data_IF_549134876722
#
_entry.id   IF_549134876722
#
_cell.length_a   1.000
_cell.length_b   1.000
_cell.length_c   1.000
_cell.angle_alpha   90.00
_cell.angle_beta   90.00
_cell.angle_gamma   90.00
#
_symmetry.space_group_name_H-M   'P 1'
#
loop_
_entity.id
_entity.type
_entity.pdbx_description
1 polymer ?
#
# COMPACT_ATOMS: atom_id res chain seq x y z
N UNK A 1 32.90 -75.87 1.00
CA UNK A 1 31.95 -76.77 2.14
C UNK A 1 30.43 -75.84 2.46
N UNK A 2 29.69 -76.46 1.66
CA UNK A 2 28.45 -76.88 2.51
C UNK A 2 28.20 -76.26 3.80
N UNK A 3 26.67 -76.18 3.73
CA UNK A 3 25.45 -76.31 3.54
C UNK A 3 24.78 -75.36 3.56
N UNK A 4 23.55 -75.22 2.75
CA UNK A 4 21.78 -75.42 2.85
C UNK A 4 21.04 -75.29 3.96
N UNK A 5 20.01 -74.58 3.87
CA UNK A 5 18.94 -74.97 3.97
C UNK A 5 17.95 -73.86 4.12
N UNK A 6 16.97 -73.60 3.35
CA UNK A 6 15.54 -74.38 2.85
C UNK A 6 14.38 -73.49 3.90
N UNK A 7 13.75 -72.81 2.98
CA UNK A 7 11.98 -73.01 2.79
C UNK A 7 11.26 -72.61 4.53
N UNK A 8 11.00 -71.28 4.38
CA UNK A 8 9.45 -71.67 4.44
C UNK A 8 8.30 -70.55 3.63
N UNK A 9 7.61 -70.95 3.09
CA UNK A 9 6.68 -70.29 2.18
C UNK A 9 5.35 -69.70 3.42
N UNK A 10 4.64 -69.08 2.92
CA UNK A 10 3.39 -69.34 3.29
C UNK A 10 2.60 -68.75 4.43
N UNK A 11 1.55 -68.20 4.06
CA UNK A 11 0.56 -67.29 5.16
C UNK A 11 0.25 -66.22 5.46
N UNK A 12 0.11 -64.74 4.89
CA UNK A 12 -0.13 -63.78 5.82
C UNK A 12 -0.50 -62.67 4.59
N UNK A 13 -1.47 -63.14 2.96
CA UNK A 13 -2.22 -62.55 2.55
C UNK A 13 -3.61 -62.99 2.88
N UNK A 14 -4.34 -61.96 3.66
CA UNK A 14 -6.02 -61.82 3.58
C UNK A 14 -6.40 -60.84 4.91
N UNK A 15 -5.55 -60.28 5.43
CA UNK A 15 -5.91 -59.14 6.55
C UNK A 15 -5.85 -57.50 5.66
N UNK A 16 -5.91 -57.34 4.48
CA UNK A 16 -5.55 -55.80 3.53
C UNK A 16 -6.94 -55.18 3.13
N UNK A 17 -8.15 -55.60 3.38
CA UNK A 17 -9.20 -55.45 2.79
C UNK A 17 -10.29 -55.09 3.73
N UNK A 18 -10.35 -54.30 4.03
CA UNK A 18 -11.36 -53.73 5.17
C UNK A 18 -11.11 -52.46 6.17
N UNK A 19 -10.94 -51.84 5.91
CA UNK A 19 -10.59 -49.91 6.32
C UNK A 19 -10.65 -48.88 5.60
N UNK A 20 -11.22 -49.10 4.38
CA UNK A 20 -11.43 -48.43 3.23
C UNK A 20 -12.98 -47.62 3.16
N UNK A 21 -13.75 -47.62 4.93
CA UNK A 21 -14.73 -46.79 4.12
C UNK A 21 -14.98 -46.48 5.66
N UNK A 22 -14.96 -45.90 6.55
CA UNK A 22 -15.75 -44.76 7.38
C UNK A 22 -14.79 -43.61 7.82
N UNK A 23 -14.24 -42.67 6.93
CA UNK A 23 -13.98 -41.35 7.15
C UNK A 23 -15.33 -40.51 7.54
N UNK A 24 -15.78 -40.04 8.84
CA UNK A 24 -16.80 -38.96 9.09
C UNK A 24 -16.03 -37.73 8.54
N UNK A 25 -16.73 -37.37 7.45
CA UNK A 25 -16.70 -35.39 6.80
C UNK A 25 -17.21 -34.94 8.27
N UNK A 26 -16.04 -34.55 8.76
CA UNK A 26 -15.92 -33.61 10.03
C UNK A 26 -15.39 -32.00 9.21
N UNK A 27 -16.24 -31.22 8.90
CA UNK A 27 -16.11 -30.47 8.46
C UNK A 27 -17.24 -29.02 8.28
N UNK A 28 -18.45 -29.17 9.85
CA UNK A 28 -19.27 -28.58 10.28
C UNK A 28 -19.07 -28.28 11.67
N UNK A 29 -18.06 -28.58 12.18
CA UNK A 29 -18.72 -29.12 13.85
C UNK A 29 -17.80 -27.67 14.59
N UNK A 30 -17.13 -27.34 13.85
CA UNK A 30 -15.65 -26.54 14.88
C UNK A 30 -16.47 -24.88 15.13
N UNK A 31 -17.28 -24.14 14.57
CA UNK A 31 -17.70 -22.79 14.97
C UNK A 31 -18.73 -22.19 16.07
N UNK A 32 -19.73 -23.38 16.51
CA UNK A 32 -20.29 -23.46 17.59
C UNK A 32 -20.28 -22.96 18.49
N UNK A 33 -18.91 -23.73 19.01
CA UNK A 33 -17.77 -23.73 20.51
C UNK A 33 -17.55 -22.40 21.15
N UNK A 34 -17.36 -21.10 19.98
CA UNK A 34 -16.87 -20.00 20.30
C UNK A 34 -17.88 -18.82 19.74
N UNK A 35 -19.16 -19.26 19.63
CA UNK A 35 -19.95 -17.87 19.68
C UNK A 35 -20.69 -17.92 20.98
N UNK A 36 -21.04 -17.15 21.52
CA UNK A 36 -21.94 -16.70 22.30
C UNK A 36 -23.31 -15.41 22.37
N UNK A 37 -24.22 -16.02 21.85
CA UNK A 37 -24.98 -15.43 21.60
C UNK A 37 -25.74 -14.70 22.22
N UNK A 38 -25.92 -13.59 21.70
CA UNK A 38 -27.31 -12.14 22.80
C UNK A 38 -27.99 -11.32 21.76
N UNK A 39 -28.83 -10.42 22.27
CA UNK A 39 -30.34 -10.17 21.92
C UNK A 39 -30.02 -9.21 20.94
N UNK A 40 -28.76 -8.98 20.48
CA UNK A 40 -28.69 -7.89 19.71
C UNK A 40 -27.21 -8.48 18.48
N UNK A 41 -26.76 -9.56 18.67
CA UNK A 41 -26.26 -10.04 17.91
C UNK A 41 -25.38 -11.37 18.47
N UNK A 42 -24.05 -11.78 18.31
CA UNK A 42 -23.66 -13.01 19.02
C UNK A 42 -21.84 -11.84 19.33
N UNK A 43 -21.19 -12.80 20.67
CA UNK A 43 -19.80 -12.42 20.65
C UNK A 43 -19.37 -13.87 19.92
N UNK A 44 -17.88 -13.39 19.27
CA UNK A 44 -17.08 -14.07 18.67
C UNK A 44 -15.98 -14.41 19.36
N UNK A 45 -15.49 -15.41 19.82
CA UNK A 45 -13.73 -15.71 20.72
C UNK A 45 -12.99 -15.82 19.17
N UNK A 46 -12.17 -14.92 19.28
CA UNK A 46 -10.85 -15.04 18.28
C UNK A 46 -10.15 -16.11 18.58
N UNK A 47 -9.72 -17.07 17.24
CA UNK A 47 -9.19 -18.38 16.80
C UNK A 47 -7.79 -17.68 16.55
N UNK A 48 -6.25 -18.65 17.08
CA UNK A 48 -5.36 -18.59 16.29
C UNK A 48 -5.10 -18.54 14.62
N UNK A 49 -5.10 -17.08 14.29
CA UNK A 49 -4.85 -17.55 12.31
C UNK A 49 -5.96 -16.53 12.32
N UNK A 50 -7.40 -16.38 13.00
CA UNK A 50 -8.29 -15.45 12.35
C UNK A 50 -7.92 -14.26 11.93
N UNK A 51 -8.33 -13.45 10.93
CA UNK A 51 -8.32 -11.79 10.93
C UNK A 51 -9.56 -11.52 10.48
N UNK A 52 -10.11 -10.21 11.03
CA UNK A 52 -11.11 -9.42 11.13
C UNK A 52 -11.53 -9.74 9.23
N UNK A 53 -10.60 -9.42 8.57
CA UNK A 53 -10.94 -9.61 6.70
C UNK A 53 -11.60 -11.03 6.66
N UNK A 54 -11.17 -12.09 7.50
CA UNK A 54 -11.83 -13.62 7.10
C UNK A 54 -13.07 -13.58 7.90
N UNK A 55 -12.96 -13.06 9.07
CA UNK A 55 -14.24 -12.89 10.24
C UNK A 55 -15.40 -12.19 9.14
N UNK A 56 -15.01 -11.06 8.61
CA UNK A 56 -15.95 -9.92 7.70
C UNK A 56 -17.03 -11.01 6.80
N UNK A 57 -15.86 -12.45 6.13
CA UNK A 57 -16.02 -12.46 5.10
C UNK A 57 -17.17 -13.68 5.29
N UNK A 58 -16.72 -14.03 6.82
CA UNK A 58 -17.38 -15.66 6.64
C UNK A 58 -18.70 -15.36 7.72
N UNK A 59 -18.99 -13.87 8.75
CA UNK A 59 -20.08 -13.81 8.74
C UNK A 59 -21.34 -12.63 8.37
N UNK A 60 -20.28 -11.90 7.33
CA UNK A 60 -21.20 -10.53 6.83
C UNK A 60 -20.99 -10.79 5.41
N UNK A 61 -20.95 -12.04 4.85
CA UNK A 61 -20.69 -12.37 3.68
C UNK A 61 -20.09 -11.88 2.16
N UNK A 62 -18.89 -10.71 3.23
CA UNK A 62 -18.17 -9.89 2.57
C UNK A 62 -16.93 -9.22 3.48
N UNK A 63 -16.31 -9.63 2.31
CA UNK A 63 -14.42 -9.10 3.57
C UNK A 63 -14.35 -7.71 3.68
N UNK A 64 -15.47 -6.81 2.80
CA UNK A 64 -15.13 -5.23 2.49
C UNK A 64 -15.46 -4.56 3.84
N UNK A 65 -16.22 -5.45 4.62
CA UNK A 65 -17.09 -4.44 5.52
C UNK A 65 -16.18 -4.85 7.06
N UNK A 66 -15.05 -5.34 7.37
CA UNK A 66 -14.11 -5.32 8.28
C UNK A 66 -13.87 -4.05 9.07
N UNK A 67 -13.84 -2.86 8.52
CA UNK A 67 -13.84 -1.40 9.36
C UNK A 67 -14.97 -1.23 9.80
N UNK A 68 -15.90 -1.43 9.19
CA UNK A 68 -17.17 -1.41 10.21
C UNK A 68 -17.45 -2.41 11.65
N UNK A 69 -17.07 -3.90 11.10
CA UNK A 69 -16.96 -4.87 12.41
C UNK A 69 -15.59 -4.11 13.22
N UNK A 70 -14.98 -3.80 12.72
CA UNK A 70 -14.06 -3.25 13.66
C UNK A 70 -14.37 -1.82 14.66
N UNK A 71 -15.30 -1.02 13.82
CA UNK A 71 -15.51 -0.17 14.44
C UNK A 71 -16.31 -0.01 15.44
N UNK A 72 -17.12 -0.72 15.30
CA UNK A 72 -18.51 -1.27 16.49
C UNK A 72 -17.37 -2.07 17.65
N UNK A 73 -15.89 -2.65 17.65
CA UNK A 73 -15.12 -3.52 18.21
C UNK A 73 -14.09 -2.44 19.30
N UNK A 74 -14.25 -1.50 18.30
CA UNK A 74 -13.09 -0.27 18.98
C UNK A 74 -12.18 -0.27 20.05
N UNK A 75 -13.63 -0.30 21.34
CA UNK A 75 -13.03 -0.07 22.51
C UNK A 75 -12.06 -1.34 23.02
N UNK A 76 -12.68 -2.36 22.31
CA UNK A 76 -12.12 -3.98 23.01
C UNK A 76 -10.61 -4.42 21.77
N UNK A 77 -10.49 -3.50 20.94
CA UNK A 77 -9.59 -3.54 19.69
C UNK A 77 -8.49 -2.56 18.92
N UNK A 78 -7.89 -2.12 19.87
CA UNK A 78 -7.01 -0.78 19.35
C UNK A 78 -6.13 -0.43 18.40
N UNK A 79 -6.16 -1.90 17.78
CA UNK A 79 -5.33 -1.90 16.13
C UNK A 79 -5.99 -3.53 15.43
N UNK A 80 -6.52 -2.69 14.63
CA UNK A 80 -7.25 -3.72 13.50
C UNK A 80 -6.68 -4.96 13.13
N UNK A 81 -4.90 -4.50 13.11
CA UNK A 81 -4.33 -5.92 12.56
C UNK A 81 -3.28 -6.31 13.40
N UNK A 82 -3.70 -5.98 15.08
CA UNK A 82 -3.34 -7.31 16.54
C UNK A 82 -4.48 -7.41 16.88
N UNK A 83 -5.27 -8.81 16.51
CA UNK A 83 -6.33 -9.42 17.39
C UNK A 83 -5.37 -10.43 17.69
N UNK A 84 -5.91 -11.17 19.27
CA UNK A 84 -5.15 -12.32 19.46
C UNK A 84 -5.89 -13.45 19.79
N UNK A 85 -5.73 -14.60 19.38
CA UNK A 85 -6.73 -15.76 20.39
C UNK A 85 -7.20 -15.13 21.86
N UNK A 86 -8.08 -15.71 21.96
CA UNK A 86 -9.12 -15.80 23.33
C UNK A 86 -10.08 -14.06 23.00
N UNK A 87 -9.48 -12.81 22.45
CA UNK A 87 -10.15 -11.65 22.66
C UNK A 87 -11.62 -12.35 21.77
N UNK A 88 -12.71 -11.70 22.16
CA UNK A 88 -13.99 -11.37 22.24
C UNK A 88 -14.56 -10.09 21.14
N UNK A 89 -15.06 -10.70 20.11
CA UNK A 89 -15.95 -9.53 18.83
C UNK A 89 -17.37 -9.83 18.83
N UNK A 90 -17.89 -8.51 19.24
CA UNK A 90 -19.02 -8.61 18.81
C UNK A 90 -19.93 -8.26 17.45
N UNK A 91 -20.41 -9.03 16.77
CA UNK A 91 -21.02 -9.21 15.35
C UNK A 91 -22.45 -8.92 15.50
N UNK A 92 -23.06 -7.63 15.26
CA UNK A 92 -24.04 -7.34 14.91
C UNK A 92 -25.16 -8.04 14.15
N UNK A 93 -26.56 -8.45 14.71
CA UNK A 93 -27.38 -9.83 13.41
C UNK A 93 -28.16 -8.91 12.51
N UNK A 94 -27.97 -7.49 12.25
CA UNK A 94 -28.18 -6.50 11.08
C UNK A 94 -26.93 -6.60 10.01
N UNK A 95 -25.88 -7.31 10.69
CA UNK A 95 -24.45 -7.06 9.87
C UNK A 95 -24.98 -8.74 9.39
N UNK A 96 -25.41 -9.37 9.43
CA UNK A 96 -25.88 -10.61 9.34
C UNK A 96 -27.05 -11.47 8.75
N UNK A 97 -28.13 -10.61 9.09
CA UNK A 97 -29.71 -10.71 8.00
C UNK A 97 -28.92 -9.85 7.13
N UNK A 98 -28.80 -9.12 6.61
CA UNK A 98 -28.18 -8.36 5.23
C UNK A 98 -27.76 -9.30 4.02
N UNK A 99 -27.42 -10.43 4.21
CA UNK A 99 -27.11 -11.02 3.22
C UNK A 99 -28.67 -11.86 2.70
N UNK A 100 -29.27 -11.85 2.96
CA UNK A 100 -30.52 -12.67 2.27
C UNK A 100 -31.16 -11.79 1.17
N UNK A 101 -31.25 -12.31 -0.21
CA UNK A 101 -32.07 -11.57 -0.86
C UNK A 101 -32.86 -10.45 -0.68
N UNK A 102 -32.36 -8.99 -1.35
CA UNK A 102 -33.64 -8.34 -2.23
C UNK A 102 -34.03 -8.98 -3.08
N UNK A 103 -35.32 -9.16 -3.36
CA UNK A 103 -35.95 -9.50 -4.53
C UNK A 103 -35.95 -8.08 -4.79
N UNK A 104 -35.81 -7.94 -6.53
CA UNK A 104 -36.04 -7.11 -7.22
C UNK A 104 -37.80 -6.86 -7.17
N UNK A 105 -38.11 -5.37 -6.97
CA UNK A 105 -39.64 -5.45 -6.49
C UNK A 105 -39.22 -4.64 -8.12
N UNK A 106 -40.50 -4.93 -8.89
CA UNK A 106 -40.80 -4.18 -10.09
C UNK A 106 -41.76 -3.31 -9.99
N UNK A 107 -40.84 -2.31 -10.15
CA UNK A 107 -41.34 -0.53 -10.36
C UNK A 107 -41.92 -0.56 -11.78
N UNK A 108 -43.28 -0.22 -11.94
CA UNK A 108 -44.10 -0.15 -13.03
C UNK A 108 -42.93 0.46 -14.32
N UNK A 109 -43.11 -0.38 -15.84
CA UNK A 109 -42.39 0.60 -16.94
C UNK A 109 -43.14 0.78 -17.35
N UNK A 110 -42.61 2.35 -17.26
CA UNK A 110 -43.14 3.51 -17.89
C UNK A 110 -41.95 3.54 -19.72
N UNK A 111 -43.07 3.22 -20.84
CA UNK A 111 -42.36 2.68 -21.87
C UNK A 111 -41.78 4.24 -22.36
N UNK A 112 -40.21 3.80 -22.10
CA UNK A 112 -39.37 5.45 -22.66
C UNK A 112 -38.75 4.55 -24.23
N UNK A 113 -38.82 5.46 -25.44
CA UNK A 113 -38.15 4.77 -26.68
C UNK A 113 -37.30 4.69 -26.52
N UNK A 114 -36.64 3.56 -27.43
CA UNK A 114 -35.08 2.95 -27.28
C UNK A 114 -34.33 3.79 -27.58
N UNK A 115 -33.44 4.26 -26.33
CA UNK A 115 -32.36 5.18 -26.62
C UNK A 115 -30.98 4.19 -26.90
N UNK A 116 -30.14 4.64 -27.78
CA UNK A 116 -29.25 3.46 -27.92
C UNK A 116 -28.28 2.79 -26.86
N UNK A 117 -27.51 2.07 -27.15
CA UNK A 117 -27.32 0.81 -26.21
C UNK A 117 -26.11 1.43 -25.68
N UNK A 118 -25.70 2.25 -24.28
CA UNK A 118 -24.78 2.79 -23.06
C UNK A 118 -23.44 1.92 -24.23
N UNK A 119 -22.64 2.60 -24.51
CA UNK A 119 -21.05 2.37 -25.19
C UNK A 119 -20.82 1.83 -23.55
N UNK A 120 -20.09 0.56 -24.12
CA UNK A 120 -19.50 -0.05 -22.50
C UNK A 120 -18.26 0.67 -22.59
N UNK A 121 -18.28 1.26 -21.17
CA UNK A 121 -16.68 1.75 -20.75
C UNK A 121 -16.14 0.38 -20.25
N UNK A 122 -15.38 0.11 -21.20
CA UNK A 122 -14.37 -0.67 -20.99
C UNK A 122 -13.72 -0.89 -19.05
N UNK A 123 -14.39 -1.46 -18.36
CA UNK A 123 -13.89 -1.60 -17.01
C UNK A 123 -12.46 -1.71 -17.23
N UNK A 124 -11.88 -0.08 -16.91
CA UNK A 124 -10.37 0.02 -16.63
C UNK A 124 -10.07 -0.73 -15.66
N UNK A 125 -9.00 -1.69 -15.37
CA UNK A 125 -8.40 -2.26 -14.30
C UNK A 125 -7.61 -0.79 -13.43
N UNK A 126 -7.90 -1.42 -11.96
CA UNK A 126 -7.11 -0.23 -11.11
C UNK A 126 -6.84 -0.85 -10.22
N UNK A 127 -5.66 -0.49 -9.70
CA UNK A 127 -5.10 -0.70 -8.38
C UNK A 127 -5.07 0.56 -7.05
N UNK A 128 -5.71 -0.10 -6.38
CA UNK A 128 -6.18 0.79 -4.92
C UNK A 128 -4.75 0.80 -4.61
N UNK A 129 -4.34 2.29 -4.02
CA UNK A 129 -3.35 2.21 -2.92
C UNK A 129 -3.62 3.25 -1.70
N UNK A 130 -3.72 2.86 -1.00
CA UNK A 130 -4.80 3.23 0.71
C UNK A 130 -3.81 4.92 1.28
N UNK A 131 -2.59 4.58 0.64
CA UNK A 131 -1.73 5.17 1.37
C UNK A 131 -1.12 6.67 0.57
N UNK A 132 -1.62 6.69 -0.51
CA UNK A 132 -1.24 7.61 -1.73
C UNK A 132 -1.17 8.90 -1.23
N UNK A 133 -1.78 9.07 0.03
CA UNK A 133 -1.46 10.90 0.42
C UNK A 133 -0.12 11.22 1.22
N UNK A 134 0.29 9.75 1.67
CA UNK A 134 1.65 10.29 2.42
C UNK A 134 2.73 10.10 1.19
N UNK A 135 2.23 9.53 -0.03
CA UNK A 135 3.62 9.87 -1.22
C UNK A 135 4.26 10.90 -1.23
N UNK A 136 5.52 11.15 -0.88
CA UNK A 136 6.31 12.26 -1.53
C UNK A 136 7.23 12.58 -2.97
N UNK A 137 7.56 13.03 -3.34
CA UNK A 137 8.08 13.19 -4.85
C UNK A 137 9.98 13.95 -4.60
N UNK A 138 10.37 13.87 -5.82
CA UNK A 138 11.49 14.71 -5.92
C UNK A 138 11.36 15.44 -6.74
N UNK A 139 11.52 16.97 -6.86
CA UNK A 139 11.44 18.17 -8.21
C UNK A 139 12.78 18.67 -7.92
N UNK A 140 13.23 19.38 -9.01
CA UNK A 140 14.20 19.87 -9.83
C UNK A 140 14.42 21.12 -8.70
N UNK A 141 13.17 21.93 -8.31
CA UNK A 141 13.36 23.26 -7.37
C UNK A 141 12.39 23.14 -6.34
N UNK A 142 12.88 23.19 -5.06
CA UNK A 142 12.07 23.22 -3.36
C UNK A 142 10.64 23.59 -3.93
N UNK A 143 9.66 23.48 -3.13
CA UNK A 143 8.19 23.89 -3.73
C UNK A 143 8.19 25.26 -2.58
N UNK A 144 7.53 26.05 -3.51
CA UNK A 144 6.97 27.27 -2.42
C UNK A 144 6.01 26.58 -1.18
N UNK A 145 6.69 27.05 -0.09
CA UNK A 145 5.77 26.60 1.31
C UNK A 145 5.00 28.33 1.72
N UNK A 146 4.10 27.73 2.20
CA UNK A 146 2.95 28.89 2.62
C UNK A 146 3.18 29.12 4.70
N UNK A 147 3.95 28.06 5.18
CA UNK A 147 4.94 28.37 6.35
C UNK A 147 5.30 27.53 6.72
N UNK A 148 5.95 27.53 8.36
CA UNK A 148 6.87 26.79 8.70
C UNK A 148 6.31 26.50 10.34
N UNK A 149 6.37 25.27 10.30
CA UNK A 149 5.75 24.96 11.68
C UNK A 149 7.17 24.97 12.69
N UNK A 150 6.79 26.23 13.85
CA UNK A 150 8.45 26.54 14.60
C UNK A 150 7.93 26.23 16.03
N UNK A 151 6.83 25.70 16.35
CA UNK A 151 6.53 25.15 18.19
C UNK A 151 5.58 24.29 17.77
N UNK A 152 5.23 23.33 18.90
CA UNK A 152 4.10 22.44 19.40
C UNK A 152 3.27 23.06 20.60
N UNK A 153 2.42 23.61 20.78
CA UNK A 153 1.84 23.41 21.84
C UNK A 153 2.00 23.49 23.56
N UNK A 154 3.15 22.08 23.23
CA UNK A 154 3.01 21.24 24.84
C UNK A 154 4.27 21.20 24.68
N UNK A 155 5.10 21.63 24.23
CA UNK A 155 6.74 21.48 23.59
C UNK A 155 7.11 19.84 23.91
N UNK A 156 5.93 19.20 22.81
CA UNK A 156 6.55 17.89 22.28
C UNK A 156 7.90 17.72 20.99
N UNK A 157 8.32 16.79 21.36
CA UNK A 157 9.73 16.53 20.56
C UNK A 157 8.83 15.93 19.05
N UNK A 158 8.31 15.41 19.44
CA UNK A 158 7.08 14.28 18.26
C UNK A 158 5.86 14.69 18.29
N UNK A 159 5.79 15.07 17.49
CA UNK A 159 4.28 16.16 17.08
C UNK A 159 3.48 14.56 15.88
N UNK A 160 2.10 14.20 16.72
CA UNK A 160 1.30 13.33 16.39
C UNK A 160 -0.14 13.69 16.26
N UNK A 161 -0.85 12.90 15.54
CA UNK A 161 -2.29 13.09 15.60
C UNK A 161 -3.07 14.10 16.37
N UNK A 162 -3.50 15.09 16.83
CA UNK A 162 -4.27 15.76 17.14
C UNK A 162 -3.26 16.74 17.87
N UNK A 163 -1.85 17.02 17.60
CA UNK A 163 -1.41 18.01 18.46
C UNK A 163 -1.88 19.31 17.72
N UNK A 164 -1.55 20.20 18.46
CA UNK A 164 -1.68 21.91 18.07
C UNK A 164 -0.50 22.54 17.87
N UNK A 165 -0.06 22.83 17.03
CA UNK A 165 1.05 23.54 16.29
C UNK A 165 1.23 24.93 15.78
N UNK A 166 2.05 25.63 16.23
CA UNK A 166 2.42 26.97 15.94
C UNK A 166 3.47 27.14 14.55
N UNK A 167 2.56 27.84 13.36
CA UNK A 167 3.04 28.04 11.97
C UNK A 167 2.96 29.42 11.62
N UNK A 168 4.38 29.73 11.15
CA UNK A 168 5.15 30.90 10.86
C UNK A 168 4.78 31.01 9.46
N UNK A 169 3.83 32.20 8.96
CA UNK A 169 3.58 32.17 7.31
C UNK A 169 4.48 32.76 7.05
N UNK A 170 4.70 31.98 5.76
CA UNK A 170 5.94 32.84 4.85
C UNK A 170 5.93 33.65 3.76
N UNK A 171 6.72 34.65 4.36
CA UNK A 171 6.51 35.99 3.80
C UNK A 171 6.61 36.28 2.15
N UNK A 172 5.24 37.03 1.47
CA UNK A 172 4.78 36.30 0.49
C UNK A 172 4.12 35.47 -0.30
N UNK A 173 3.77 34.54 0.58
CA UNK A 173 2.92 33.34 0.70
C UNK A 173 1.43 33.96 0.59
N UNK A 174 0.38 32.91 0.13
CA UNK A 174 -0.62 33.22 0.36
C UNK A 174 -1.47 33.44 1.97
N UNK A 175 -2.38 33.99 2.36
CA UNK A 175 -2.87 33.94 3.22
C UNK A 175 -3.09 32.66 4.19
N UNK A 176 -2.92 32.15 4.74
CA UNK A 176 -3.19 30.79 6.07
C UNK A 176 -4.79 31.19 6.07
N UNK A 177 -5.75 30.41 5.53
CA UNK A 177 -7.51 30.24 5.58
C UNK A 177 -7.58 29.10 6.70
N UNK A 178 -8.71 29.80 7.88
CA UNK A 178 -8.91 29.01 9.21
C UNK A 178 -9.98 28.37 8.34
N UNK A 179 -9.93 26.70 8.67
CA UNK A 179 -11.05 25.48 8.21
C UNK A 179 -10.08 24.73 7.64
N UNK A 180 -9.09 25.70 6.78
CA UNK A 180 -8.19 24.71 5.27
C UNK A 180 -7.37 24.08 5.73
N UNK A 181 -6.92 23.09 5.23
CA UNK A 181 -5.65 21.93 5.02
C UNK A 181 -4.45 22.15 4.58
N UNK A 182 -3.59 22.05 4.93
CA UNK A 182 -2.24 21.56 4.49
C UNK A 182 -1.52 20.53 4.74
N UNK A 183 -1.18 20.10 3.90
CA UNK A 183 0.19 19.02 3.81
C UNK A 183 1.56 19.63 4.45
N UNK A 184 1.77 18.89 5.67
CA UNK A 184 3.41 19.21 6.12
C UNK A 184 4.31 17.81 5.43
N UNK A 185 5.26 18.88 4.94
CA UNK A 185 6.12 18.16 4.58
C UNK A 185 7.69 18.59 4.61
N UNK A 186 8.62 17.71 4.76
CA UNK A 186 9.95 18.05 4.91
C UNK A 186 10.89 17.68 3.40
N UNK A 187 12.04 18.84 3.27
CA UNK A 187 12.97 18.94 2.24
C UNK A 187 14.09 18.36 3.09
N UNK A 188 14.67 17.12 1.84
CA UNK A 188 16.21 17.04 1.89
C UNK A 188 17.16 17.96 0.90
N UNK A 189 18.33 17.65 0.94
CA UNK A 189 19.50 18.18 -0.15
C UNK A 189 19.30 17.97 -1.05
N UNK A 190 19.53 18.55 -2.09
CA UNK A 190 19.85 17.97 -3.63
C UNK A 190 20.76 16.58 -3.71
N UNK A 191 19.82 16.09 -4.42
CA UNK A 191 19.84 14.24 -4.86
C UNK A 191 20.73 14.81 -6.23
N UNK A 192 21.97 14.02 -6.84
CA UNK A 192 22.66 13.70 -7.54
C UNK A 192 22.73 12.45 -8.21
N UNK A 193 22.18 12.54 -9.75
CA UNK A 193 22.39 10.94 -10.40
C UNK A 193 23.97 10.60 -10.23
N UNK A 194 23.90 9.44 -9.24
CA UNK A 194 25.45 8.30 -9.50
C UNK A 194 26.45 8.73 -10.58
N UNK A 195 25.70 8.27 -11.52
CA UNK A 195 26.95 8.02 -12.72
C UNK A 195 26.85 9.06 -13.68
N UNK A 196 26.06 9.95 -13.67
CA UNK A 196 26.25 11.16 -14.37
C UNK A 196 26.38 12.24 -14.11
N UNK A 197 26.66 12.72 -12.46
CA UNK A 197 26.97 13.42 -11.84
C UNK A 197 26.00 15.08 -11.75
N UNK A 198 24.65 14.35 -12.57
CA UNK A 198 23.27 15.63 -12.60
C UNK A 198 22.50 15.75 -11.82
N UNK A 199 22.11 17.20 -11.25
CA UNK A 199 21.59 17.57 -10.01
C UNK A 199 20.20 16.78 -10.53
N UNK A 200 19.39 16.20 -9.89
CA UNK A 200 17.88 15.38 -10.00
C UNK A 200 17.24 16.49 -9.15
N UNK A 201 17.24 16.79 -8.41
CA UNK A 201 16.45 17.91 -7.80
C UNK A 201 16.58 18.12 -6.19
N UNK A 202 15.57 18.36 -5.53
CA UNK A 202 14.82 18.36 -4.09
C UNK A 202 13.58 16.89 -3.29
N UNK A 203 14.40 16.18 -2.39
CA UNK A 203 13.29 15.28 -2.46
C UNK A 203 12.02 15.79 -1.08
N UNK A 204 10.84 16.23 -1.52
CA UNK A 204 9.72 16.18 -0.68
C UNK A 204 9.09 15.29 0.18
N UNK A 205 9.70 14.66 1.31
CA UNK A 205 8.87 14.02 2.19
C UNK A 205 7.39 14.40 2.98
N UNK A 206 6.31 13.79 2.55
CA UNK A 206 5.16 14.29 3.44
C UNK A 206 4.75 13.75 4.48
N UNK A 207 4.93 14.19 5.64
CA UNK A 207 4.63 14.01 6.94
C UNK A 207 3.68 14.03 7.45
N UNK A 208 2.18 14.64 7.02
CA UNK A 208 1.24 14.66 7.75
C UNK A 208 0.15 16.09 7.09
N UNK A 209 -1.06 15.71 7.71
CA UNK A 209 -2.16 16.97 7.17
C UNK A 209 -2.22 17.92 8.87
N UNK A 210 -2.37 19.25 8.43
CA UNK A 210 -2.51 20.04 9.45
C UNK A 210 -3.84 21.34 8.94
N UNK A 211 -5.15 21.48 9.70
CA UNK A 211 -5.98 22.05 9.43
C UNK A 211 -5.59 23.43 10.46
N UNK A 212 -5.87 24.79 9.81
CA UNK A 212 -5.34 25.95 10.35
C UNK A 212 -6.73 26.29 11.18
N UNK A 213 -6.77 26.40 12.79
CA UNK A 213 -7.87 26.60 13.61
C UNK A 213 -7.80 28.25 13.97
N UNK A 214 -6.91 28.92 13.91
CA UNK A 214 -6.79 30.34 14.45
C UNK A 214 -5.77 31.20 13.20
N UNK A 215 -5.77 32.38 13.14
CA UNK A 215 -4.76 32.87 12.63
C UNK A 215 -4.72 34.29 13.13
N UNK A 216 -3.56 34.42 13.97
CA UNK A 216 -2.83 35.70 14.55
C UNK A 216 -2.16 36.67 14.07
N UNK A 217 -1.76 37.99 14.18
CA UNK A 217 -1.53 38.76 13.50
C UNK A 217 0.28 38.61 12.64
N UNK A 218 0.64 37.68 13.84
CA UNK A 218 2.47 36.90 13.28
C UNK A 218 2.64 35.85 13.32
N UNK A 219 1.18 34.68 13.90
CA UNK A 219 1.47 33.40 13.61
C UNK A 219 0.08 32.88 13.44
N UNK A 220 -0.12 31.49 12.78
CA UNK A 220 -0.95 30.57 12.53
C UNK A 220 -1.17 29.68 13.81
N UNK A 221 -2.28 28.81 14.28
CA UNK A 221 -2.23 28.27 15.14
C UNK A 221 -3.42 26.89 14.04
N UNK A 222 -2.55 25.36 14.08
CA UNK A 222 -3.08 24.35 13.35
C UNK A 222 -3.57 22.75 14.30
N UNK A 223 -4.41 22.45 13.59
CA UNK A 223 -4.43 20.98 14.52
C UNK A 223 -3.95 19.70 13.29
N UNK A 224 -3.00 19.21 13.96
CA UNK A 224 -2.95 17.62 13.13
C UNK A 224 -3.94 16.94 12.88
N UNK A 225 -4.28 16.78 11.95
CA UNK A 225 -5.34 16.00 11.60
C UNK A 225 -5.35 14.98 11.03
N UNK A 226 -3.95 14.39 10.37
CA UNK A 226 -3.45 13.27 10.15
C UNK A 226 -1.86 13.02 9.90
N UNK A 227 -1.77 12.32 10.23
CA UNK A 227 0.12 12.10 10.64
C UNK A 227 0.72 10.72 9.68
N UNK A 228 1.18 11.40 8.97
CA UNK A 228 2.15 9.91 7.88
C UNK A 228 3.25 9.23 8.46
N UNK A 229 4.24 10.36 9.12
CA UNK A 229 5.28 10.02 9.48
C UNK A 229 5.75 11.07 10.77
N UNK A 230 6.67 11.19 11.98
CA UNK A 230 6.94 12.17 12.90
C UNK A 230 6.71 13.37 12.23
N UNK A 231 5.85 14.47 12.20
CA UNK A 231 5.94 16.03 12.07
C UNK A 231 6.94 16.30 13.04
N UNK A 232 8.16 17.55 12.66
CA UNK A 232 8.99 17.91 13.54
C UNK A 232 8.74 19.42 13.64
N UNK A 233 9.50 20.32 14.47
CA UNK A 233 9.72 21.54 14.13
C UNK A 233 10.76 21.73 12.53
N UNK A 234 10.35 22.66 12.14
CA UNK A 234 10.88 23.32 10.82
C UNK A 234 10.57 22.85 9.73
N UNK A 235 9.46 21.33 9.96
CA UNK A 235 8.56 20.62 8.77
C UNK A 235 7.63 22.44 8.01
N UNK A 236 7.55 22.53 7.03
CA UNK A 236 6.62 23.10 6.08
C UNK A 236 5.34 22.89 5.49
N UNK A 237 4.64 23.75 5.14
CA UNK A 237 3.49 23.14 4.64
C UNK A 237 3.11 24.12 3.17
N UNK A 238 2.26 23.46 2.87
CA UNK A 238 1.23 23.70 1.41
C UNK A 238 0.19 23.27 1.37
N UNK A 239 -0.49 23.69 0.28
CA UNK A 239 -1.94 23.37 0.25
C UNK A 239 -2.36 21.98 -0.07
N UNK A 240 -3.06 21.60 0.39
CA UNK A 240 -3.50 19.99 0.76
C UNK A 240 -3.90 19.54 -0.38
N UNK A 241 -4.14 18.66 -1.00
CA UNK A 241 -4.66 18.07 -2.55
C UNK A 241 -4.78 16.62 -2.39
N UNK A 242 -6.13 16.39 -2.14
CA UNK A 242 -6.68 14.93 -1.99
C UNK A 242 -6.17 13.92 -2.99
N UNK A 243 -5.52 13.38 -2.70
CA UNK A 243 -5.27 12.19 -4.15
C UNK A 243 -5.98 11.28 -3.91
N UNK A 244 -6.46 10.43 -5.40
CA UNK A 244 -6.96 9.49 -5.32
C UNK A 244 -6.21 7.74 -5.14
N UNK A 245 -6.82 7.07 -4.62
CA UNK A 245 -6.04 5.96 -3.79
C UNK A 245 -6.30 5.01 -5.35
N UNK A 246 -7.35 4.90 -5.87
CA UNK A 246 -7.58 3.83 -6.87
C UNK A 246 -6.95 4.93 -8.34
N UNK A 247 -5.82 3.60 -9.09
CA UNK A 247 -5.05 4.27 -9.66
C UNK A 247 -5.18 2.98 -10.93
N UNK A 248 -5.58 3.79 -11.69
CA UNK A 248 -6.26 3.03 -13.06
C UNK A 248 -4.42 2.26 -14.04
N UNK A 249 -4.94 1.38 -13.99
CA UNK A 249 -3.59 0.64 -14.90
C UNK A 249 -3.39 1.38 -16.36
N UNK A 250 -2.42 1.94 -16.76
CA UNK A 250 -2.17 2.30 -18.07
C UNK A 250 -1.03 1.90 -18.54
N UNK A 251 -1.19 1.70 -19.80
CA UNK A 251 -0.47 1.23 -20.96
C UNK A 251 1.00 1.39 -20.68
N UNK A 252 1.97 0.70 -20.61
CA UNK A 252 3.46 1.28 -20.20
C UNK A 252 4.15 1.76 -21.59
N UNK A 253 5.23 2.78 -21.69
CA UNK A 253 5.44 3.39 -22.94
C UNK A 253 6.61 2.56 -23.42
N UNK A 254 6.59 1.89 -24.63
CA UNK A 254 7.26 0.84 -25.09
C UNK A 254 9.05 1.71 -24.87
N UNK A 255 10.13 0.97 -24.81
CA UNK A 255 11.60 1.57 -24.90
C UNK A 255 12.05 2.22 -23.87
N UNK A 256 10.76 2.96 -22.98
CA UNK A 256 11.77 3.52 -21.62
C UNK A 256 12.70 2.55 -21.16
N UNK A 257 13.47 3.76 -20.91
CA UNK A 257 14.86 3.48 -20.01
C UNK A 257 15.39 4.24 -19.34
N UNK A 258 14.93 3.89 -18.00
CA UNK A 258 15.47 4.36 -16.93
C UNK A 258 15.47 4.08 -15.66
N UNK A 259 16.61 4.78 -14.45
CA UNK A 259 16.61 3.92 -13.05
C UNK A 259 16.27 4.21 -12.36
N UNK A 260 16.52 3.31 -10.83
CA UNK A 260 16.10 3.62 -9.22
C UNK A 260 17.11 4.55 -8.98
N UNK A 261 16.30 5.92 -8.65
CA UNK A 261 17.44 7.13 -7.89
C UNK A 261 17.24 6.59 -6.32
N UNK A 262 16.60 6.41 -5.77
CA UNK A 262 16.82 5.82 -4.30
C UNK A 262 15.41 5.60 -3.15
N UNK A 263 15.11 4.72 -2.55
CA UNK A 263 14.08 4.55 -1.88
C UNK A 263 13.37 6.03 -1.27
N UNK A 264 12.17 6.27 -1.08
CA UNK A 264 11.62 7.49 -0.24
C UNK A 264 12.09 7.34 1.04
N UNK A 265 11.72 6.46 2.18
CA UNK A 265 12.33 6.06 3.16
C UNK A 265 14.02 5.78 3.61
N UNK A 266 14.69 6.13 4.55
CA UNK A 266 16.39 5.95 4.39
C UNK A 266 16.29 4.18 4.92
N UNK A 267 15.70 3.68 3.68
CA UNK A 267 15.67 2.25 3.83
C UNK A 267 16.68 1.46 3.22
N UNK A 268 17.77 0.19 4.12
CA UNK A 268 19.04 0.32 3.42
C UNK A 268 18.53 -1.03 2.55
N UNK A 269 17.51 -1.67 2.43
CA UNK A 269 17.32 -2.86 1.34
C UNK A 269 16.02 -2.30 1.11
N UNK A 270 16.03 -2.07 -0.40
CA UNK A 270 14.37 -1.60 -1.04
C UNK A 270 13.75 -3.35 -1.93
N UNK A 271 12.93 -3.46 -1.18
CA UNK A 271 12.16 -4.64 -1.40
C UNK A 271 10.62 -4.33 -2.29
N UNK A 272 9.92 -5.40 -1.92
CA UNK A 272 8.74 -5.34 -2.25
C UNK A 272 8.02 -4.48 -0.85
N UNK A 273 7.36 -3.87 -1.71
CA UNK A 273 6.27 -2.59 -0.86
C UNK A 273 6.61 -0.93 -0.62
N UNK A 274 8.31 -1.38 -1.08
CA UNK A 274 8.91 0.22 -0.92
C UNK A 274 8.41 1.13 -1.64
N UNK A 275 8.64 2.42 -1.70
CA UNK A 275 8.69 3.05 -2.21
C UNK A 275 9.69 3.83 -2.87
N UNK A 276 10.16 4.15 -4.06
CA UNK A 276 10.98 4.19 -5.10
C UNK A 276 10.96 5.98 -5.42
N UNK A 277 12.10 6.32 -6.04
CA UNK A 277 11.78 7.39 -7.03
C UNK A 277 12.74 6.60 -8.01
N UNK A 278 12.47 7.02 -9.65
CA UNK A 278 12.79 6.66 -10.71
C UNK A 278 13.39 8.31 -11.49
N UNK A 279 14.38 8.26 -12.47
CA UNK A 279 14.81 9.26 -12.92
C UNK A 279 13.78 9.37 -14.92
N UNK A 280 12.90 9.09 -14.30
CA UNK A 280 11.75 9.37 -15.61
C UNK A 280 10.64 10.19 -14.83
N UNK A 281 10.16 11.28 -15.65
CA UNK A 281 8.97 11.67 -15.33
C UNK A 281 7.62 12.13 -16.82
N UNK A 282 7.19 12.81 -16.17
CA UNK A 282 6.33 13.40 -17.49
C UNK A 282 6.75 13.87 -18.38
N UNK A 283 7.81 14.38 -18.37
CA UNK A 283 8.30 14.58 -19.80
C UNK A 283 8.96 13.73 -20.78
N UNK A 284 8.87 12.32 -20.34
CA UNK A 284 9.44 11.37 -20.99
C UNK A 284 8.28 10.50 -21.46
N UNK A 285 6.70 10.96 -20.48
CA UNK A 285 5.68 10.26 -21.02
C UNK A 285 5.42 9.52 -19.72
N UNK A 286 5.90 9.27 -18.70
CA UNK A 286 5.01 8.23 -17.63
C UNK A 286 4.39 9.25 -16.94
N UNK A 287 3.35 8.31 -16.33
CA UNK A 287 2.02 8.48 -16.12
C UNK A 287 1.74 7.54 -14.94
N UNK A 288 0.64 8.24 -13.58
CA UNK A 288 0.16 7.20 -12.77
C UNK A 288 -0.55 6.11 -12.89
N UNK A 289 -0.15 4.87 -13.01
CA UNK A 289 -0.64 3.93 -13.29
C UNK A 289 0.42 2.72 -14.46
N UNK A 290 0.98 3.25 -15.01
CA UNK A 290 1.78 2.46 -15.66
C UNK A 290 2.75 1.49 -14.86
N UNK A 291 3.01 0.17 -15.31
CA UNK A 291 3.88 -0.70 -14.43
C UNK A 291 5.21 -0.65 -15.64
N UNK A 292 6.24 -0.91 -14.46
CA UNK A 292 7.72 -1.50 -15.48
C UNK A 292 8.49 -2.62 -14.46
N UNK A 293 9.31 -3.34 -15.19
CA UNK A 293 9.88 -4.07 -14.72
C UNK A 293 11.44 -3.41 -13.84
N UNK A 294 11.95 -4.06 -13.18
CA UNK A 294 13.40 -3.25 -12.49
C UNK A 294 14.72 -4.54 -13.14
N UNK A 295 15.62 -4.10 -13.70
CA UNK A 295 16.43 -4.82 -14.10
C UNK A 295 18.18 -4.67 -13.37
N UNK A 296 18.32 -5.93 -12.90
CA UNK A 296 20.07 -6.09 -12.62
C UNK A 296 20.53 -6.28 -13.75
N UNK A 297 21.71 -5.62 -13.76
CA UNK A 297 23.00 -5.56 -15.41
C UNK A 297 24.30 -5.77 -14.59
N UNK A 298 24.63 -6.73 -14.71
CA UNK A 298 25.89 -6.87 -14.28
C UNK A 298 27.36 -6.85 -15.44
N UNK A 299 28.38 -6.27 -15.21
CA UNK A 299 29.33 -6.25 -15.91
C UNK A 299 30.80 -7.09 -15.28
N UNK A 300 31.28 -7.86 -16.02
CA UNK A 300 32.35 -9.00 -15.76
C UNK A 300 33.47 -8.48 -16.56
N UNK A 301 34.58 -8.84 -16.24
CA UNK A 301 35.90 -8.55 -17.12
C UNK A 301 36.14 -9.89 -17.84
N UNK A 302 35.95 -9.95 -19.10
CA UNK A 302 36.68 -10.97 -19.63
C UNK A 302 37.87 -11.36 -20.46
N UNK A 303 38.73 -10.48 -19.64
CA UNK A 303 40.20 -10.70 -19.81
C UNK A 303 41.10 -10.09 -18.77
N UNK A 304 41.19 -10.78 -17.46
CA UNK A 304 42.15 -10.03 -16.96
C UNK A 304 42.95 -9.24 -16.55
N UNK A 305 43.88 -9.50 -17.91
CA UNK A 305 44.91 -8.61 -18.39
C UNK A 305 44.39 -6.51 -18.89
N UNK A 306 43.59 -6.74 -18.87
CA UNK A 306 42.53 -5.86 -19.63
C UNK A 306 41.70 -4.94 -19.03
N UNK A 307 41.65 -3.94 -18.77
CA UNK A 307 40.72 -2.73 -18.15
C UNK A 307 39.25 -2.76 -18.93
N UNK A 308 38.82 -4.16 -19.23
CA UNK A 308 37.69 -4.03 -19.76
C UNK A 308 36.79 -4.40 -19.36
N UNK A 309 35.37 -3.44 -18.84
CA UNK A 309 34.59 -4.09 -18.67
C UNK A 309 33.69 -4.30 -19.87
N UNK A 310 32.88 -5.27 -19.53
CA UNK A 310 31.41 -5.78 -20.56
C UNK A 310 30.26 -6.03 -19.74
N UNK A 311 29.36 -5.55 -20.00
CA UNK A 311 27.90 -5.61 -19.86
C UNK A 311 27.11 -7.07 -20.20
N UNK A 312 26.72 -7.57 -19.08
CA UNK A 312 26.02 -9.00 -19.52
C UNK A 312 24.45 -8.75 -19.61
N UNK A 313 24.00 -9.65 -19.97
CA UNK A 313 22.63 -9.54 -20.50
C UNK A 313 21.85 -9.14 -18.66
N UNK A 314 20.54 -8.00 -19.12
CA UNK A 314 20.09 -7.44 -17.74
C UNK A 314 18.79 -8.88 -17.84
N UNK A 315 19.08 -9.21 -16.43
CA UNK A 315 18.04 -10.04 -15.61
C UNK A 315 16.59 -9.27 -14.74
N UNK A 316 15.91 -9.59 -15.14
CA UNK A 316 14.23 -8.94 -13.85
C UNK A 316 14.84 -9.19 -12.66
N UNK A 317 14.80 -8.34 -11.91
CA UNK A 317 14.64 -8.57 -10.30
C UNK A 317 13.34 -8.10 -9.74
N UNK A 318 12.47 -7.28 -10.62
CA UNK A 318 11.51 -6.87 -9.69
C UNK A 318 10.41 -6.03 -10.68
N UNK A 319 9.07 -5.93 -10.61
CA UNK A 319 8.03 -5.12 -10.52
C UNK A 319 8.07 -3.63 -10.09
N UNK A 320 7.33 -2.75 -10.51
CA UNK A 320 6.67 -1.16 -10.14
C UNK A 320 5.75 -0.91 -10.79
N UNK A 321 4.99 -0.34 -10.05
CA UNK A 321 3.78 0.53 -10.79
C UNK A 321 3.76 2.09 -10.31
N UNK A 322 3.67 3.52 -11.77
CA UNK A 322 3.90 4.32 -10.34
C UNK A 322 3.07 5.01 -9.92
N UNK A 323 3.33 5.91 -9.06
CA UNK A 323 1.90 6.36 -7.97
C UNK A 323 1.78 7.91 -8.76
N UNK A 324 2.99 8.77 -8.79
CA UNK A 324 2.98 9.84 -8.58
C UNK A 324 4.29 10.73 -9.82
N UNK A 325 3.42 11.66 -10.46
CA UNK A 325 4.98 11.75 -11.71
C UNK A 325 5.72 13.27 -11.13
N UNK A 326 6.56 13.69 -11.39
CA UNK A 326 6.86 15.35 -11.76
C UNK A 326 7.59 15.49 -13.18
N UNK A 327 7.69 16.76 -13.76
CA UNK A 327 8.47 16.48 -14.88
C UNK A 327 9.47 15.81 -15.19
N UNK A 328 10.40 15.43 -14.45
CA UNK A 328 11.98 14.64 -14.54
C UNK A 328 11.94 13.10 -13.42
N UNK A 329 10.91 13.04 -12.62
CA UNK A 329 11.04 12.07 -11.82
C UNK A 329 9.57 11.60 -11.93
N UNK A 330 9.81 10.19 -11.41
CA UNK A 330 8.38 9.77 -10.50
C UNK A 330 8.39 8.54 -9.48
N UNK A 331 7.84 8.48 -8.70
CA UNK A 331 7.37 7.75 -7.48
C UNK A 331 6.63 6.37 -7.69
N UNK A 332 7.51 5.18 -7.42
CA UNK A 332 6.75 4.24 -7.61
C UNK A 332 6.56 3.42 -6.90
N UNK A 333 5.87 2.38 -6.46
CA UNK A 333 5.91 1.16 -5.79
C UNK A 333 6.25 -0.31 -6.48
N UNK A 334 6.88 -0.47 -5.74
CA UNK A 334 7.70 -1.89 -5.93
C UNK A 334 6.57 -2.76 -5.88
N UNK A 335 5.84 -3.61 -6.69
CA UNK A 335 4.60 -4.41 -6.75
C UNK A 335 5.56 -5.75 -6.49
N UNK A 336 6.76 -6.57 -6.90
CA UNK A 336 7.62 -7.56 -6.80
C UNK A 336 8.66 -7.49 -6.47
N UNK A 337 9.36 -8.11 -6.09
CA UNK A 337 10.83 -8.10 -5.72
C UNK A 337 11.17 -9.96 -5.70
N UNK A 338 12.15 -9.98 -6.86
CA UNK A 338 12.84 -11.58 -6.59
C UNK A 338 14.42 -11.17 -5.92
N UNK A 339 14.73 -10.06 -5.86
CA UNK A 339 16.13 -9.91 -5.08
C UNK A 339 16.25 -8.68 -4.73
N UNK A 340 17.36 -8.21 -3.84
CA UNK A 340 17.47 -6.25 -3.64
C UNK A 340 17.72 -5.32 -4.81
N UNK A 341 16.85 -4.91 -4.70
CA UNK A 341 16.66 -3.55 -5.46
C UNK A 341 17.61 -2.88 -4.97
N UNK A 342 18.28 -2.20 -5.57
CA UNK A 342 19.58 -0.76 -5.52
C UNK A 342 19.20 0.04 -6.18
N UNK A 343 20.16 1.49 -5.90
CA UNK A 343 19.73 2.38 -6.88
C UNK A 343 20.92 2.06 -7.81
N UNK A 344 20.24 2.94 -9.02
CA UNK A 344 21.02 2.58 -10.29
C UNK A 344 20.23 1.21 -11.20
N UNK A 345 19.67 0.18 -10.20
CA UNK A 345 19.15 -0.71 -11.40
C UNK A 345 18.26 0.16 -12.50
N UNK A 346 17.77 -0.50 -13.57
CA UNK A 346 17.39 -0.43 -14.52
C UNK A 346 15.75 -0.48 -14.40
N UNK A 347 15.06 0.39 -14.67
CA UNK A 347 13.77 0.48 -15.07
C UNK A 347 13.40 0.44 -16.39
N UNK A 348 12.42 -0.30 -16.96
CA UNK A 348 12.22 -0.67 -18.61
C UNK A 348 10.95 -1.27 -18.77
N UNK A 349 10.39 -1.08 -19.85
CA UNK A 349 8.61 -1.58 -20.38
C UNK A 349 9.10 -3.15 -19.81
N UNK A 350 7.65 -4.01 -19.22
CA UNK A 350 7.76 -5.17 -18.80
C UNK A 350 8.42 -5.68 -20.35
N UNK A 351 9.14 -6.88 -19.87
CA UNK A 351 9.44 -7.70 -20.95
C UNK A 351 8.21 -8.56 -21.18
N UNK A 352 7.21 -8.54 -22.69
CA UNK A 352 6.20 -8.82 -23.18
C UNK A 352 6.34 -10.35 -22.47
N UNK A 353 5.21 -11.03 -21.54
CA UNK A 353 4.67 -11.78 -21.19
C UNK A 353 4.50 -12.88 -22.33
#
# INVERSE_FOLDING_TARGET
MIVKNSSRHAIFAHVFIFCLLLMPCVAGAAIEDHITRTESGFYYTIQKGDTLWDLSRQFSNSPWVWPDLWSQNNPNILNPHRIFPGQKILIYKKDWEGAEKHPIAAAPVAVVKPSEPPVKKDATLSRTYVKIDRVGFIRQTAMSHYGTIFKSKNDLALIDKGAMVYIYPEPGAPALTIGEKYTTFRTFDHITDPETGKDIGVQHLLTGVVEITSVEPEFAIGSIVDCYRDILINDRIMPYVQRNADIPIRKSIEGLSGRVIQPEEDEVLIGENAIVFINKGENDGVEPGQEYSIFFQESANPNPDEVKQVALTPRCIGDLIVLHTEPTTATAYVTHSKEQILSGNIVSTLAGK
#
